data_IF_286638831362
#
_entry.id   IF_286638831362
#
_cell.length_a   1.000
_cell.length_b   1.000
_cell.length_c   1.000
_cell.angle_alpha   90.00
_cell.angle_beta   90.00
_cell.angle_gamma   90.00
#
_symmetry.space_group_name_H-M   'P 1'
#
loop_
_entity.id
_entity.type
_entity.pdbx_description
1 polymer ?
#
# COMPACT_ATOMS: atom_id res chain seq x y z
N UNK A 1 0.96 -0.95 -19.80
CA UNK A 1 -0.19 -1.00 -21.18
C UNK A 1 0.27 -1.74 -21.52
N UNK A 2 -1.09 -2.14 -22.37
CA UNK A 2 -0.62 -3.48 -23.09
C UNK A 2 -1.15 -3.39 -24.35
N UNK A 3 -0.50 -3.46 -24.88
CA UNK A 3 -0.99 -2.76 -26.42
C UNK A 3 0.32 -3.09 -27.49
N UNK A 4 -0.49 -4.01 -28.52
CA UNK A 4 0.83 -4.65 -29.66
C UNK A 4 1.80 -3.94 -31.01
N UNK A 5 1.04 -2.43 -30.95
CA UNK A 5 1.36 -1.71 -31.43
C UNK A 5 2.81 -1.02 -30.52
N UNK A 6 3.40 -1.22 -30.51
CA UNK A 6 5.48 -0.99 -30.28
C UNK A 6 5.69 0.84 -30.58
N UNK A 7 4.96 1.29 -31.35
CA UNK A 7 4.89 2.88 -31.92
C UNK A 7 4.56 3.51 -31.51
N UNK A 8 2.98 3.05 -31.57
CA UNK A 8 2.05 4.08 -30.51
C UNK A 8 2.30 4.25 -29.18
N UNK A 9 2.88 2.65 -28.58
CA UNK A 9 3.15 2.93 -27.18
C UNK A 9 4.47 3.40 -26.62
N UNK A 10 5.24 3.82 -27.91
CA UNK A 10 6.91 4.60 -27.61
C UNK A 10 5.96 6.01 -27.27
N UNK A 11 5.06 6.62 -28.78
CA UNK A 11 4.79 8.00 -28.61
C UNK A 11 3.76 8.29 -27.10
N UNK A 12 2.88 7.29 -26.61
CA UNK A 12 2.45 7.01 -25.27
C UNK A 12 3.06 7.61 -24.01
N UNK A 13 3.68 6.86 -24.23
CA UNK A 13 4.78 6.74 -23.15
C UNK A 13 5.77 7.43 -23.48
N UNK A 14 6.37 8.46 -24.07
CA UNK A 14 7.06 10.40 -24.81
C UNK A 14 6.07 11.39 -23.90
N UNK A 15 4.31 11.17 -24.31
CA UNK A 15 3.43 12.30 -23.88
C UNK A 15 3.09 12.21 -22.51
N UNK A 16 3.01 10.87 -22.14
CA UNK A 16 2.45 10.56 -20.63
C UNK A 16 3.47 11.31 -19.64
N UNK A 17 5.06 11.09 -19.80
CA UNK A 17 6.13 11.95 -19.11
C UNK A 17 5.58 13.51 -19.19
N UNK A 18 5.10 14.23 -19.70
CA UNK A 18 4.72 15.91 -19.51
C UNK A 18 3.27 15.86 -18.50
N UNK A 19 2.74 14.61 -17.98
CA UNK A 19 2.03 14.14 -16.91
C UNK A 19 1.92 13.73 -15.63
N UNK A 20 3.57 13.73 -15.28
CA UNK A 20 4.25 12.47 -14.56
C UNK A 20 3.97 10.91 -14.49
N UNK A 21 3.29 10.46 -15.67
CA UNK A 21 2.97 9.28 -16.04
C UNK A 21 3.95 8.28 -16.35
N UNK A 22 4.66 7.14 -15.78
CA UNK A 22 5.39 6.47 -15.71
C UNK A 22 5.20 5.36 -16.61
N UNK A 23 5.09 5.21 -18.16
CA UNK A 23 4.57 3.69 -18.82
C UNK A 23 5.46 3.04 -18.98
N UNK A 24 5.03 1.67 -18.64
CA UNK A 24 5.85 0.31 -19.04
C UNK A 24 4.54 -0.21 -19.87
N UNK A 25 5.14 -0.68 -20.79
CA UNK A 25 4.21 -1.42 -22.02
C UNK A 25 4.63 -3.00 -22.43
N UNK A 26 3.42 -4.01 -22.73
CA UNK A 26 3.81 -5.54 -23.20
C UNK A 26 2.84 -5.50 -24.33
N UNK A 27 3.23 -6.14 -24.98
CA UNK A 27 2.46 -6.71 -26.66
C UNK A 27 1.41 -6.93 -26.65
N UNK A 28 1.17 -7.73 -25.23
CA UNK A 28 0.08 -9.49 -24.95
C UNK A 28 -0.10 -9.51 -24.03
N UNK A 29 -1.56 -10.16 -23.78
CA UNK A 29 -2.27 -9.88 -22.14
C UNK A 29 -1.42 -10.57 -21.50
N UNK A 30 -0.52 -11.89 -22.13
CA UNK A 30 -0.07 -12.59 -20.28
C UNK A 30 1.26 -12.56 -20.37
N UNK A 31 2.06 -11.70 -20.62
CA UNK A 31 3.42 -11.18 -20.50
C UNK A 31 2.72 -9.96 -19.29
N UNK A 32 1.62 -9.41 -20.09
CA UNK A 32 1.50 -7.67 -19.22
C UNK A 32 0.70 -8.10 -17.94
N UNK A 33 0.03 -9.27 -17.86
CA UNK A 33 -0.44 -9.83 -16.50
C UNK A 33 0.49 -10.70 -15.94
N UNK A 34 1.16 -10.59 -16.27
CA UNK A 34 2.40 -11.45 -15.57
C UNK A 34 3.05 -10.76 -15.02
N UNK A 35 3.62 -9.20 -15.31
CA UNK A 35 4.42 -8.15 -14.70
C UNK A 35 3.20 -7.26 -13.97
N UNK A 36 1.47 -7.55 -13.91
CA UNK A 36 0.64 -6.91 -12.84
C UNK A 36 1.13 -7.65 -11.55
N UNK A 37 0.62 -9.21 -11.76
CA UNK A 37 1.21 -9.88 -10.98
C UNK A 37 2.54 -10.11 -10.28
N UNK A 38 3.49 -9.99 -10.33
CA UNK A 38 4.81 -9.66 -10.02
C UNK A 38 5.40 -8.42 -8.90
N UNK A 39 4.52 -7.29 -9.61
CA UNK A 39 5.07 -6.21 -9.38
C UNK A 39 4.04 -5.42 -9.32
N UNK A 40 3.86 -5.00 -7.75
CA UNK A 40 2.74 -4.29 -7.28
C UNK A 40 2.95 -2.62 -7.53
N UNK A 41 3.95 -2.45 -8.16
CA UNK A 41 4.51 -0.80 -8.04
C UNK A 41 3.28 -0.14 -9.39
N UNK A 42 3.05 -1.02 -10.06
CA UNK A 42 1.91 -0.73 -11.21
C UNK A 42 0.91 0.21 -10.46
N UNK A 43 0.12 1.17 -10.70
CA UNK A 43 -1.51 2.30 -10.12
C UNK A 43 -2.62 1.88 -11.06
N UNK A 44 -2.02 1.66 -12.36
CA UNK A 44 -3.23 1.61 -13.34
C UNK A 44 -3.19 0.69 -14.53
N UNK A 45 -3.85 0.71 -15.06
CA UNK A 45 -3.34 -0.40 -16.42
C UNK A 45 -4.55 0.38 -17.73
N UNK A 46 -3.53 0.78 -18.44
CA UNK A 46 -4.03 0.88 -19.72
C UNK A 46 -4.29 -0.71 -21.23
N UNK A 47 -5.18 -0.81 -21.27
CA UNK A 47 -5.19 -1.80 -22.23
C UNK A 47 -6.12 -1.43 -23.94
N UNK A 48 -5.18 -2.12 -24.53
CA UNK A 48 -5.74 -2.23 -26.22
C UNK A 48 -7.57 -2.58 -26.53
N UNK A 49 -8.17 -1.94 -27.37
CA UNK A 49 -9.35 -2.51 -27.76
C UNK A 49 -9.22 -4.33 -28.75
N UNK A 50 -7.94 -4.67 -28.97
CA UNK A 50 -7.71 -5.77 -29.27
C UNK A 50 -6.13 -6.02 -29.75
N UNK A 51 -5.76 -6.71 -28.83
CA UNK A 51 -4.22 -7.45 -28.32
C UNK A 51 -4.28 -9.03 -28.38
N UNK A 52 -2.80 -9.16 -28.89
CA UNK A 52 -2.68 -11.08 -28.56
C UNK A 52 -2.93 -11.08 -27.42
N UNK A 53 -3.54 -12.67 -27.03
CA UNK A 53 -3.45 -13.32 -25.48
C UNK A 53 -2.44 -13.62 -25.26
N UNK A 54 -1.64 -14.43 -25.84
CA UNK A 54 -0.38 -15.04 -25.87
C UNK A 54 0.85 -14.52 -26.93
N UNK A 55 1.94 -14.46 -26.32
CA UNK A 55 3.18 -14.01 -27.01
C UNK A 55 2.98 -14.77 -28.27
N UNK A 56 2.53 -16.30 -28.59
CA UNK A 56 2.77 -17.07 -29.71
C UNK A 56 1.64 -17.03 -30.23
N UNK A 57 0.52 -16.17 -30.39
CA UNK A 57 -0.62 -15.59 -31.45
C UNK A 57 -0.27 -14.71 -32.21
N UNK A 58 -0.46 -15.78 -33.74
CA UNK A 58 -0.07 -14.84 -35.35
C UNK A 58 -1.15 -13.99 -35.03
N UNK A 59 -0.41 -12.38 -35.13
CA UNK A 59 -1.14 -10.74 -35.49
C UNK A 59 -2.34 -11.32 -36.41
N UNK A 60 -3.39 -10.26 -36.67
CA UNK A 60 -4.55 -10.64 -36.70
C UNK A 60 -5.97 -11.31 -36.78
N UNK A 61 -5.06 -12.26 -35.75
CA UNK A 61 -5.97 -13.10 -35.30
C UNK A 61 -6.34 -13.15 -34.16
N UNK A 62 -6.16 -11.73 -33.33
CA UNK A 62 -6.82 -11.72 -32.18
C UNK A 62 -8.39 -11.34 -32.07
N UNK A 63 -9.00 -12.24 -30.69
CA UNK A 63 -10.05 -11.99 -30.88
C UNK A 63 -10.89 -10.74 -30.61
N UNK A 64 -11.93 -10.45 -30.50
CA UNK A 64 -12.79 -9.22 -29.82
C UNK A 64 -13.10 -9.56 -28.60
N UNK A 65 -12.60 -10.63 -28.03
CA UNK A 65 -13.04 -10.97 -26.62
C UNK A 65 -11.47 -10.73 -25.77
N UNK A 66 -10.75 -10.14 -26.32
CA UNK A 66 -9.75 -9.70 -25.20
C UNK A 66 -9.91 -8.80 -24.18
N UNK A 67 -10.55 -7.73 -24.66
CA UNK A 67 -11.28 -6.37 -23.29
C UNK A 67 -12.07 -7.42 -22.92
N UNK A 68 -12.40 -8.34 -22.78
CA UNK A 68 -13.69 -8.76 -21.71
C UNK A 68 -13.22 -9.87 -21.05
N UNK A 69 -11.87 -10.27 -21.80
CA UNK A 69 -11.24 -11.09 -20.98
C UNK A 69 -10.33 -10.78 -20.12
N UNK A 70 -9.66 -9.99 -20.31
CA UNK A 70 -8.80 -9.01 -19.76
C UNK A 70 -9.14 -7.77 -18.45
N UNK A 71 -10.14 -7.70 -18.65
CA UNK A 71 -11.26 -6.97 -17.81
C UNK A 71 -12.07 -7.83 -16.55
N UNK A 72 -12.33 -8.97 -16.72
CA UNK A 72 -12.11 -10.33 -16.06
C UNK A 72 -11.31 -10.92 -14.89
N UNK A 73 -9.91 -10.86 -15.75
CA UNK A 73 -8.62 -11.03 -14.98
C UNK A 73 -8.03 -9.87 -13.85
N UNK A 74 -8.46 -8.65 -14.22
CA UNK A 74 -8.05 -7.77 -13.48
C UNK A 74 -8.82 -8.19 -12.04
N UNK A 75 -10.11 -8.27 -12.41
CA UNK A 75 -11.09 -8.05 -11.45
C UNK A 75 -10.69 -9.58 -10.74
N UNK A 76 -10.12 -10.91 -10.98
CA UNK A 76 -10.00 -11.58 -10.21
C UNK A 76 -8.45 -11.42 -9.40
N UNK A 77 -7.47 -10.79 -10.46
CA UNK A 77 -6.32 -10.07 -8.77
C UNK A 77 -6.76 -9.30 -8.25
N UNK A 78 -7.65 -8.25 -8.66
CA UNK A 78 -7.91 -7.27 -7.52
C UNK A 78 -8.77 -8.70 -6.23
N UNK A 79 -9.30 -9.06 -6.43
CA UNK A 79 -10.31 -9.90 -5.29
C UNK A 79 -9.08 -11.18 -4.58
N UNK A 80 -8.03 -11.52 -5.34
CA UNK A 80 -6.97 -12.46 -4.91
C UNK A 80 -6.15 -11.68 -4.17
N UNK A 81 -5.69 -10.60 -4.29
CA UNK A 81 -4.51 -9.57 -3.80
C UNK A 81 -5.11 -8.32 -2.96
N UNK A 82 -6.25 -8.44 -2.93
CA UNK A 82 -7.36 -7.19 -2.25
C UNK A 82 -6.31 -5.93 -2.51
N UNK A 83 -6.10 -5.99 -4.47
CA UNK A 83 -5.64 -4.63 -4.95
C UNK A 83 -5.98 -4.15 -6.06
N UNK A 84 -6.55 -2.96 -5.36
CA UNK A 84 -7.37 -2.30 -7.10
C UNK A 84 -6.64 -1.84 -7.92
N UNK A 85 -6.93 -2.19 -9.53
CA UNK A 85 -5.75 -1.20 -10.19
C UNK A 85 -7.30 -0.95 -11.23
N UNK A 86 -7.22 0.80 -10.72
CA UNK A 86 -7.91 1.24 -12.21
C UNK A 86 -7.32 1.14 -13.46
N UNK A 87 -8.48 1.14 -14.43
CA UNK A 87 -8.35 0.91 -15.96
C UNK A 87 -8.97 1.78 -16.96
N UNK A 88 -8.48 1.98 -18.22
CA UNK A 88 -9.34 2.20 -19.24
C UNK A 88 -8.66 2.17 -20.65
N UNK A 89 -9.79 1.66 -21.64
CA UNK A 89 -9.41 1.00 -22.88
C UNK A 89 -8.99 2.36 -23.91
N UNK A 90 -7.82 1.89 -24.73
CA UNK A 90 -6.97 2.79 -25.54
C UNK A 90 -7.45 2.19 -26.47
N UNK A 91 -8.46 2.16 -27.65
CA UNK A 91 -8.38 1.45 -28.82
C UNK A 91 -8.77 2.57 -29.97
N UNK A 92 -8.65 1.93 -30.94
CA UNK A 92 -9.33 2.21 -32.56
C UNK A 92 -10.74 1.82 -32.99
N UNK A 93 -11.59 0.71 -32.11
CA UNK A 93 -12.49 0.08 -32.13
C UNK A 93 -13.59 0.54 -31.63
N UNK A 94 -13.55 2.29 -31.21
CA UNK A 94 -14.45 3.21 -30.03
C UNK A 94 -15.88 2.29 -30.24
N UNK A 95 -16.04 2.79 -31.36
CA UNK A 95 -18.28 2.57 -31.78
C UNK A 95 -18.07 0.83 -31.40
N UNK A 96 -17.73 0.15 -32.16
CA UNK A 96 -17.55 -1.25 -31.98
C UNK A 96 -17.62 -1.45 -30.27
N UNK A 97 -16.90 -1.21 -29.55
CA UNK A 97 -16.51 -1.66 -28.14
C UNK A 97 -17.50 -1.27 -27.28
N UNK A 98 -17.62 0.57 -27.34
CA UNK A 98 -18.43 0.95 -26.72
C UNK A 98 -20.06 0.42 -26.14
N UNK A 99 -20.92 0.24 -26.48
CA UNK A 99 -22.07 -0.57 -26.58
C UNK A 99 -21.83 -1.76 -25.41
N UNK A 100 -20.57 -2.56 -25.85
CA UNK A 100 -20.48 -3.55 -24.82
C UNK A 100 -19.44 -3.24 -23.61
N UNK A 101 -18.97 -2.40 -23.55
CA UNK A 101 -18.53 -1.61 -22.32
C UNK A 101 -18.43 -0.65 -21.71
N UNK A 102 -20.10 -0.05 -22.19
CA UNK A 102 -20.48 1.09 -21.12
C UNK A 102 -20.50 0.47 -19.65
N UNK A 103 -20.11 1.70 -19.01
CA UNK A 103 -20.76 1.41 -17.44
C UNK A 103 -19.48 0.18 -17.13
N UNK A 104 -18.66 -0.54 -17.73
CA UNK A 104 -17.68 -1.46 -17.39
C UNK A 104 -15.86 -0.97 -17.37
N UNK A 105 -15.81 0.22 -18.63
CA UNK A 105 -14.83 0.77 -18.82
C UNK A 105 -14.53 1.99 -19.25
N UNK A 106 -13.97 3.37 -19.21
CA UNK A 106 -13.87 4.55 -19.67
C UNK A 106 -12.91 3.65 -21.14
N UNK A 107 -13.70 4.31 -22.47
CA UNK A 107 -12.39 4.42 -23.80
C UNK A 107 -12.27 5.30 -23.82
N UNK A 108 -11.12 5.39 -24.92
CA UNK A 108 -10.63 6.56 -25.38
C UNK A 108 -10.37 6.13 -26.78
N UNK A 109 -10.48 6.62 -27.37
CA UNK A 109 -10.69 6.93 -29.24
C UNK A 109 -9.07 7.11 -29.55
N UNK A 110 -7.88 6.09 -30.43
CA UNK A 110 -6.99 6.04 -30.59
C UNK A 110 -6.52 7.19 -31.65
N UNK A 111 -7.82 7.57 -32.27
CA UNK A 111 -7.92 8.59 -33.43
C UNK A 111 -8.13 9.62 -32.88
N UNK A 112 -8.62 10.12 -32.12
CA UNK A 112 -8.67 11.59 -31.37
C UNK A 112 -7.67 11.51 -30.76
N UNK A 113 -7.14 10.82 -29.63
CA UNK A 113 -5.64 10.72 -29.10
C UNK A 113 -4.61 11.16 -29.54
N UNK A 114 -4.55 10.56 -31.45
CA UNK A 114 -3.67 10.55 -31.68
C UNK A 114 -3.37 12.25 -32.54
N UNK A 115 -4.78 12.90 -32.57
CA UNK A 115 -4.43 14.57 -33.05
C UNK A 115 -4.82 15.60 -32.05
N UNK A 116 -5.51 15.27 -30.83
CA UNK A 116 -5.83 15.99 -29.73
C UNK A 116 -5.19 16.02 -28.62
N UNK A 117 -4.60 16.83 -28.04
CA UNK A 117 -3.52 16.51 -27.00
C UNK A 117 -4.71 16.49 -25.97
N UNK A 118 -5.56 17.05 -25.86
CA UNK A 118 -6.78 17.33 -24.55
C UNK A 118 -7.54 16.06 -24.41
N UNK A 119 -7.96 15.45 -25.65
CA UNK A 119 -8.10 13.93 -25.40
C UNK A 119 -7.07 13.24 -24.97
N UNK A 120 -5.85 13.00 -25.12
CA UNK A 120 -4.76 12.41 -24.46
C UNK A 120 -4.54 12.65 -22.97
N UNK A 121 -4.45 14.09 -22.45
CA UNK A 121 -4.62 14.51 -21.62
C UNK A 121 -5.70 13.78 -20.24
N UNK A 122 -7.09 14.10 -20.86
CA UNK A 122 -8.30 13.54 -20.45
C UNK A 122 -8.07 11.76 -19.50
N UNK A 123 -7.25 10.98 -20.67
CA UNK A 123 -6.93 10.22 -20.40
C UNK A 123 -6.54 9.65 -19.39
N UNK A 124 -5.24 10.58 -19.17
CA UNK A 124 -4.13 10.04 -17.76
C UNK A 124 -4.76 11.35 -16.64
N UNK A 125 -6.18 11.85 -16.66
CA UNK A 125 -6.51 12.83 -15.83
C UNK A 125 -7.46 11.50 -15.03
N UNK A 126 -8.47 11.37 -16.30
CA UNK A 126 -8.69 9.86 -15.61
C UNK A 126 -7.98 8.83 -14.64
N UNK A 127 -7.26 8.51 -15.29
CA UNK A 127 -6.52 7.15 -14.79
C UNK A 127 -5.72 8.35 -12.79
N UNK A 128 -5.33 9.01 -13.27
CA UNK A 128 -5.29 10.05 -12.22
C UNK A 128 -6.08 10.18 -11.24
N UNK A 129 -7.26 10.62 -11.17
CA UNK A 129 -8.83 10.35 -10.52
C UNK A 129 -9.37 9.31 -10.05
N UNK A 130 -9.12 8.27 -10.70
CA UNK A 130 -9.03 6.72 -10.19
C UNK A 130 -8.38 6.55 -9.76
N UNK A 131 -6.83 6.67 -9.12
CA UNK A 131 -5.90 6.20 -8.29
C UNK A 131 -5.56 7.04 -7.55
N UNK A 132 -6.08 8.11 -6.90
CA UNK A 132 -6.46 9.13 -6.43
C UNK A 132 -7.67 9.05 -5.30
N UNK A 133 -8.84 7.90 -5.84
CA UNK A 133 -10.02 7.92 -5.32
C UNK A 133 -10.12 6.40 -4.30
N UNK A 134 -8.94 6.00 -4.43
CA UNK A 134 -8.46 4.68 -3.98
C UNK A 134 -8.38 4.79 -2.45
N UNK A 135 -8.94 3.92 -1.38
CA UNK A 135 -9.09 4.49 -0.24
C UNK A 135 -7.22 4.65 -0.30
N UNK A 136 -6.59 3.43 -0.42
CA UNK A 136 -4.79 3.41 0.30
C UNK A 136 -4.64 4.85 -0.42
N UNK A 137 -4.53 5.49 -1.63
CA UNK A 137 -4.11 6.75 -2.01
C UNK A 137 -4.52 7.66 -1.06
N UNK A 138 -5.66 7.87 -0.63
CA UNK A 138 -6.21 8.86 -0.08
C UNK A 138 -5.51 8.58 1.27
N UNK A 139 -5.61 7.70 2.39
CA UNK A 139 -4.80 6.98 3.35
C UNK A 139 -3.65 7.52 3.06
N UNK A 140 -2.65 7.51 2.18
CA UNK A 140 -0.99 8.10 1.80
C UNK A 140 -1.13 9.78 1.56
N UNK A 141 -2.43 10.24 1.27
CA UNK A 141 -2.38 11.62 1.02
C UNK A 141 -2.69 12.40 2.24
N UNK A 142 -3.05 11.76 3.60
CA UNK A 142 -3.65 12.21 4.75
C UNK A 142 -2.57 12.31 5.58
N UNK A 143 -1.37 11.39 5.18
CA UNK A 143 -0.31 11.05 6.40
C UNK A 143 1.05 11.24 5.40
N UNK A 144 1.32 11.88 4.48
CA UNK A 144 2.69 11.66 3.73
C UNK A 144 3.81 11.70 4.71
N UNK A 145 3.93 12.22 5.52
CA UNK A 145 5.31 12.29 6.07
C UNK A 145 5.46 10.70 6.81
N UNK A 146 4.10 9.97 7.47
CA UNK A 146 4.55 8.92 8.11
C UNK A 146 4.73 7.76 6.94
N UNK A 147 4.24 8.16 5.51
CA UNK A 147 4.22 7.50 4.36
C UNK A 147 5.71 7.48 3.87
N UNK A 148 6.06 8.52 3.87
CA UNK A 148 7.46 8.88 3.55
C UNK A 148 8.64 7.92 4.15
N UNK A 149 8.59 8.15 6.06
CA UNK A 149 9.40 7.15 6.60
C UNK A 149 8.60 5.62 6.19
N UNK A 150 7.70 5.18 6.19
CA UNK A 150 7.60 3.55 6.15
C UNK A 150 7.63 3.05 4.80
N UNK A 151 7.48 4.11 3.61
CA UNK A 151 8.17 3.21 2.00
C UNK A 151 9.07 3.01 2.11
N UNK A 152 10.22 4.30 2.71
CA UNK A 152 11.74 4.35 2.57
C UNK A 152 12.51 2.99 4.13
N UNK A 153 11.33 2.78 4.96
CA UNK A 153 12.08 1.82 6.18
C UNK A 153 11.10 0.34 6.14
N UNK A 154 10.20 0.29 6.03
CA UNK A 154 9.80 -0.43 6.34
C UNK A 154 9.09 -1.48 5.02
N UNK A 155 8.49 -2.91 5.58
CA UNK A 155 8.70 -3.92 4.19
C UNK A 155 7.31 -3.68 3.59
N UNK A 156 6.82 -4.27 2.65
CA UNK A 156 5.65 -4.48 2.28
C UNK A 156 4.68 -4.69 3.11
N UNK A 157 4.92 -5.82 3.99
CA UNK A 157 3.90 -6.79 4.98
C UNK A 157 3.47 -5.53 6.09
N UNK A 158 4.56 -4.53 6.45
CA UNK A 158 3.89 -3.47 7.46
C UNK A 158 3.84 -2.46 6.88
N UNK A 159 4.07 -2.26 6.00
CA UNK A 159 2.95 -0.88 5.38
C UNK A 159 1.63 -1.57 5.04
N UNK A 160 1.47 -2.27 4.39
CA UNK A 160 0.04 -3.50 4.69
C UNK A 160 -0.81 -3.10 5.71
N UNK A 161 -0.36 -3.76 6.78
CA UNK A 161 -0.63 -3.59 8.22
C UNK A 161 -1.29 -1.88 8.30
N UNK A 162 -0.04 -0.88 8.20
CA UNK A 162 -0.56 0.16 8.25
C UNK A 162 -1.47 0.79 7.41
N UNK A 163 -1.36 0.75 6.01
CA UNK A 163 -2.93 0.98 5.52
C UNK A 163 -4.18 0.61 5.88
N UNK A 164 -4.02 -1.03 6.83
CA UNK A 164 -5.21 -1.65 7.45
C UNK A 164 -5.42 -0.70 8.58
N UNK A 165 -4.86 -0.23 9.70
CA UNK A 165 -5.26 -0.07 10.47
C UNK A 165 -5.52 2.20 10.64
N UNK A 166 -4.80 2.13 9.69
CA UNK A 166 -5.62 4.01 9.02
C UNK A 166 -6.56 3.71 8.08
N UNK A 167 -7.31 2.92 7.66
CA UNK A 167 -8.31 2.56 6.82
C UNK A 167 -9.83 2.57 8.11
N UNK A 168 -10.62 3.72 7.49
CA UNK A 168 -11.93 3.91 8.29
C UNK A 168 -12.82 2.81 9.10
N UNK A 169 -12.49 1.45 8.49
CA UNK A 169 -13.18 0.09 8.81
C UNK A 169 -13.03 -0.09 10.45
N UNK A 170 -13.46 0.59 11.14
CA UNK A 170 -13.50 0.36 12.68
C UNK A 170 -14.76 -0.59 13.13
N UNK A 171 -14.30 -1.96 13.74
CA UNK A 171 -15.06 -2.88 14.21
C UNK A 171 -14.75 -3.05 15.84
N UNK A 172 -16.31 -2.93 16.35
CA UNK A 172 -16.45 -3.26 17.72
C UNK A 172 -16.06 -4.69 18.33
N UNK A 173 -16.09 -5.23 17.83
CA UNK A 173 -15.45 -6.92 17.94
C UNK A 173 -14.33 -7.37 18.57
N UNK A 174 -14.50 -7.52 19.48
CA UNK A 174 -13.15 -7.70 20.49
C UNK A 174 -12.12 -8.98 19.89
N UNK A 175 -12.27 -9.69 18.60
CA UNK A 175 -11.31 -10.28 18.07
C UNK A 175 -10.85 -9.27 16.85
N UNK A 176 -11.59 -8.51 16.24
CA UNK A 176 -10.94 -7.30 15.22
C UNK A 176 -10.17 -6.56 16.16
N UNK A 177 -10.62 -6.07 17.51
CA UNK A 177 -9.89 -5.14 18.09
C UNK A 177 -8.43 -5.65 18.49
N UNK A 178 -8.71 -7.43 18.53
CA UNK A 178 -7.08 -7.84 19.10
C UNK A 178 -6.36 -7.78 17.72
N UNK A 179 -6.76 -8.02 16.78
CA UNK A 179 -5.99 -8.29 15.52
C UNK A 179 -5.21 -7.23 14.98
N UNK A 180 -6.46 -5.97 15.73
CA UNK A 180 -5.38 -4.50 15.32
C UNK A 180 -4.44 -4.18 15.92
N UNK A 181 -4.87 -4.49 17.43
CA UNK A 181 -3.95 -4.29 18.31
C UNK A 181 -2.43 -5.43 18.22
N UNK A 182 -2.78 -6.45 17.67
CA UNK A 182 -1.47 -7.29 17.25
C UNK A 182 -0.68 -6.45 15.80
N UNK A 183 -1.17 -6.21 15.10
CA UNK A 183 -0.63 -5.59 13.89
C UNK A 183 0.38 -4.30 14.85
N UNK A 184 -0.65 -3.25 15.63
CA UNK A 184 0.29 -1.75 15.67
C UNK A 184 1.34 -2.35 16.77
N UNK A 185 1.23 -3.74 17.54
CA UNK A 185 2.74 -4.03 18.69
C UNK A 185 3.84 -4.72 16.87
N UNK A 186 3.49 -5.25 16.29
CA UNK A 186 4.10 -6.01 15.35
C UNK A 186 5.05 -4.48 14.45
N UNK A 187 4.44 -3.17 14.13
CA UNK A 187 4.47 -2.17 13.71
C UNK A 187 5.49 -1.27 14.68
N UNK A 188 4.98 -1.57 15.48
CA UNK A 188 5.98 -0.66 16.94
C UNK A 188 7.40 -1.20 16.63
N UNK A 189 7.55 -2.63 16.97
CA UNK A 189 8.78 -3.05 17.06
C UNK A 189 9.66 -2.95 15.46
N UNK A 190 9.17 -3.37 14.40
CA UNK A 190 9.86 -2.64 13.26
C UNK A 190 10.36 -1.01 12.79
N UNK A 191 9.78 -0.14 13.84
CA UNK A 191 9.91 1.48 13.71
C UNK A 191 10.43 1.37 14.85
N UNK A 192 11.20 0.73 16.05
CA UNK A 192 11.53 0.46 16.85
C UNK A 192 13.36 -0.38 16.33
N UNK A 193 13.16 -0.82 15.55
CA UNK A 193 14.02 -1.63 14.78
C UNK A 193 14.74 -0.65 14.01
N UNK A 194 14.42 0.25 13.37
CA UNK A 194 14.16 0.98 12.36
C UNK A 194 15.22 2.40 12.90
N UNK A 195 14.50 2.21 14.09
CA UNK A 195 15.43 3.75 14.94
C UNK A 195 16.78 2.73 15.62
N UNK A 196 16.75 1.64 15.92
CA UNK A 196 18.19 1.12 16.68
C UNK A 196 18.92 1.15 15.59
N UNK A 197 18.65 0.78 14.19
CA UNK A 197 19.15 1.08 12.85
C UNK A 197 20.10 1.74 12.67
N UNK A 198 19.07 2.68 12.06
CA UNK A 198 19.30 4.10 11.33
C UNK A 198 20.06 5.24 12.15
N UNK A 199 19.12 5.36 13.57
CA UNK A 199 19.53 6.17 14.35
C UNK A 199 20.95 5.83 15.66
N UNK A 200 20.62 4.86 16.23
CA UNK A 200 21.66 4.55 16.98
C UNK A 200 22.80 3.78 16.60
N UNK A 201 22.88 3.30 15.38
CA UNK A 201 23.48 2.68 14.68
C UNK A 201 23.75 1.01 15.28
N UNK A 202 22.92 0.24 15.63
CA UNK A 202 23.14 -0.87 16.37
C UNK A 202 22.24 -1.67 15.91
N UNK A 203 23.05 -2.93 16.01
CA UNK A 203 22.05 -4.27 15.85
C UNK A 203 20.73 -4.24 16.78
N UNK A 204 19.49 -4.46 16.25
CA UNK A 204 18.53 -4.60 17.27
C UNK A 204 18.76 -5.97 17.75
N UNK A 205 19.08 -6.90 17.18
CA UNK A 205 19.53 -8.66 17.74
C UNK A 205 20.31 -8.49 18.84
N UNK A 206 20.70 -7.24 19.55
CA UNK A 206 21.28 -7.00 20.55
C UNK A 206 21.22 -7.21 21.51
N UNK A 207 19.37 -7.02 21.88
CA UNK A 207 18.57 -6.40 22.54
C UNK A 207 17.94 -8.21 22.87
N UNK A 208 17.74 -8.29 24.18
CA UNK A 208 17.18 -9.68 24.73
C UNK A 208 18.10 -10.71 24.99
N UNK A 209 19.40 -10.90 25.10
CA UNK A 209 20.32 -11.51 24.56
C UNK A 209 20.76 -12.36 26.19
N UNK A 210 20.48 -11.84 27.02
CA UNK A 210 20.53 -12.33 28.36
C UNK A 210 19.72 -13.23 29.12
N UNK A 211 19.77 -14.11 30.20
CA UNK A 211 18.84 -15.11 30.67
C UNK A 211 17.87 -14.78 31.74
N UNK A 212 18.19 -13.46 31.78
CA UNK A 212 17.45 -12.49 32.98
C UNK A 212 17.15 -11.42 31.91
N UNK A 213 17.13 -11.30 30.59
CA UNK A 213 16.43 -10.18 30.22
C UNK A 213 15.12 -10.20 29.49
N UNK A 214 14.63 -9.67 30.14
CA UNK A 214 13.29 -9.27 29.03
C UNK A 214 13.19 -9.25 27.44
N UNK A 215 12.24 -9.83 26.89
CA UNK A 215 12.01 -10.42 25.47
C UNK A 215 12.56 -8.64 24.79
N UNK A 216 13.19 -8.94 23.75
CA UNK A 216 13.69 -8.14 22.88
C UNK A 216 12.98 -6.58 22.95
N UNK A 217 11.90 -6.58 22.47
CA UNK A 217 11.15 -5.38 22.90
C UNK A 217 11.17 -4.82 24.04
N UNK A 218 10.65 -5.29 25.20
CA UNK A 218 10.84 -4.38 26.40
C UNK A 218 12.24 -4.04 26.65
N UNK A 219 13.19 -4.63 25.86
CA UNK A 219 15.14 -4.54 26.75
C UNK A 219 15.11 -2.87 25.70
N UNK A 220 14.89 -2.83 24.73
CA UNK A 220 14.90 -1.84 23.79
C UNK A 220 13.93 -0.99 24.26
N UNK A 221 12.66 -0.83 24.36
CA UNK A 221 12.05 0.12 25.62
C UNK A 221 11.98 0.70 26.52
N UNK A 222 13.25 -0.24 27.53
CA UNK A 222 13.88 0.41 29.02
C UNK A 222 15.53 0.74 28.54
N UNK A 223 15.75 0.26 27.30
CA UNK A 223 16.81 0.78 26.50
C UNK A 223 16.62 2.74 26.42
N UNK A 224 15.48 3.50 25.46
CA UNK A 224 15.08 4.08 25.05
C UNK A 224 14.51 5.22 26.35
N UNK A 225 13.83 5.04 27.36
CA UNK A 225 13.41 5.23 28.35
C UNK A 225 14.78 5.50 29.51
N UNK A 226 15.37 4.59 29.95
CA UNK A 226 16.72 4.85 30.75
C UNK A 226 17.37 6.12 29.86
N UNK A 227 17.96 5.68 28.93
CA UNK A 227 18.69 6.60 28.27
C UNK A 227 17.94 8.12 27.87
N UNK A 228 16.98 8.32 28.35
CA UNK A 228 16.38 9.33 27.91
C UNK A 228 16.22 10.03 26.45
N UNK A 229 16.29 8.71 25.47
CA UNK A 229 16.51 9.45 23.61
C UNK A 229 15.16 9.66 23.60
N UNK A 230 13.87 9.58 24.20
CA UNK A 230 12.54 10.02 23.53
C UNK A 230 11.94 11.14 24.27
N UNK A 231 11.53 11.87 23.88
CA UNK A 231 10.85 12.81 24.61
C UNK A 231 9.25 11.80 25.53
N UNK A 232 9.21 12.16 26.72
CA UNK A 232 8.77 11.59 27.61
C UNK A 232 7.10 11.24 27.33
N UNK A 233 6.59 11.60 26.65
CA UNK A 233 5.60 11.31 25.88
C UNK A 233 5.25 10.05 24.90
N UNK A 234 6.37 10.41 24.40
CA UNK A 234 6.88 8.97 23.40
C UNK A 234 7.59 8.07 23.96
N UNK A 235 8.32 7.84 24.60
CA UNK A 235 8.45 7.06 25.93
C UNK A 235 7.48 6.28 26.57
N UNK A 236 6.68 7.41 27.02
CA UNK A 236 4.87 6.94 27.41
C UNK A 236 4.60 6.19 26.59
N UNK A 237 4.00 6.73 25.45
CA UNK A 237 3.35 5.61 24.48
C UNK A 237 4.00 4.21 24.26
N UNK A 238 5.08 4.17 24.00
CA UNK A 238 5.47 2.95 23.22
C UNK A 238 5.67 1.92 24.38
N UNK A 239 5.75 2.89 25.84
CA UNK A 239 5.96 1.86 27.02
C UNK A 239 3.88 0.72 26.83
N UNK A 240 3.43 1.98 26.84
CA UNK A 240 1.84 1.59 27.18
C UNK A 240 1.57 0.70 26.05
N UNK A 241 1.77 0.69 24.91
CA UNK A 241 1.18 -0.12 23.53
C UNK A 241 1.78 -1.53 23.73
N UNK A 242 3.17 -1.80 24.56
CA UNK A 242 3.96 -2.79 24.68
C UNK A 242 3.06 -3.97 25.57
N UNK A 243 3.18 -2.86 26.61
CA UNK A 243 2.18 -3.28 27.70
C UNK A 243 1.30 -4.01 28.15
N UNK A 244 0.29 -3.02 27.24
CA UNK A 244 -1.05 -3.43 27.07
C UNK A 244 -1.17 -4.65 26.00
N UNK A 245 -0.63 -4.97 24.79
CA UNK A 245 -0.72 -5.93 24.38
C UNK A 245 -0.11 -6.90 24.77
N UNK A 246 1.14 -6.72 26.00
CA UNK A 246 1.56 -7.92 26.31
C UNK A 246 0.78 -8.46 27.40
N UNK A 247 -0.11 -7.76 27.69
CA UNK A 247 -1.08 -8.64 28.71
C UNK A 247 -2.14 -9.13 27.95
N UNK A 248 -2.70 -7.86 27.23
CA UNK A 248 -3.53 -8.49 26.15
C UNK A 248 -3.72 -9.69 25.42
N UNK A 249 -2.30 -9.91 25.24
CA UNK A 249 -2.05 -11.46 23.97
C UNK A 249 -2.06 -12.92 24.78
N UNK A 250 -1.19 -12.47 25.99
CA UNK A 250 -0.96 -13.24 26.83
C UNK A 250 -1.70 -14.32 27.69
N UNK A 251 -3.12 -14.71 27.52
CA UNK A 251 -3.85 -15.57 27.72
C UNK A 251 -3.60 -15.86 29.01
N UNK A 252 -3.58 -15.25 30.04
CA UNK A 252 -3.39 -15.07 31.83
C UNK A 252 -3.86 -13.84 32.48
N UNK A 253 -4.51 -13.49 32.14
CA UNK A 253 -5.63 -12.79 32.60
C UNK A 253 -6.78 -12.84 33.11
N UNK A 254 -6.21 -13.67 34.70
CA UNK A 254 -7.53 -14.61 35.76
C UNK A 254 -8.20 -13.69 35.63
N UNK A 255 -9.88 -14.69 35.78
CA UNK A 255 -11.22 -13.62 36.15
C UNK A 255 -11.05 -12.44 36.49
N UNK A 256 -9.90 -12.23 37.52
CA UNK A 256 -9.47 -10.89 38.21
C UNK A 256 -8.61 -9.57 37.55
N UNK A 257 -8.37 -9.88 35.77
CA UNK A 257 -7.91 -9.17 35.64
C UNK A 257 -8.34 -7.61 35.24
N UNK A 258 -7.41 -6.80 35.23
CA UNK A 258 -8.02 -5.15 34.95
C UNK A 258 -8.91 -4.67 34.20
N UNK A 259 -8.79 -6.07 32.47
CA UNK A 259 -9.72 -6.14 31.27
C UNK A 259 -11.09 -6.59 31.24
N UNK A 260 -11.07 -7.23 32.27
CA UNK A 260 -12.48 -7.65 32.58
C UNK A 260 -13.26 -6.84 33.37
N UNK A 261 -12.84 -5.53 34.37
CA UNK A 261 -13.19 -4.56 34.45
C UNK A 261 -13.45 -3.61 33.46
N UNK A 262 -12.37 -2.83 32.72
CA UNK A 262 -12.22 -1.98 31.68
C UNK A 262 -12.34 -3.04 30.30
N UNK A 263 -12.47 -3.45 29.08
CA UNK A 263 -12.23 -4.25 28.21
C UNK A 263 -11.74 -3.53 27.30
N UNK A 264 -10.59 -3.01 26.23
CA UNK A 264 -10.34 -2.78 25.20
C UNK A 264 -11.95 -2.39 24.59
N UNK A 265 -11.28 -1.19 23.74
CA UNK A 265 -12.18 -0.56 22.97
C UNK A 265 -11.69 0.08 22.04
N UNK A 266 -12.60 0.36 21.06
CA UNK A 266 -12.54 1.08 19.62
C UNK A 266 -11.48 2.39 19.51
N UNK A 267 -11.74 3.16 20.69
CA UNK A 267 -10.85 4.14 21.59
C UNK A 267 -9.74 3.76 21.75
N UNK A 268 -9.35 2.67 22.56
CA UNK A 268 -8.43 2.40 23.01
C UNK A 268 -7.21 1.95 21.81
N UNK A 269 -7.92 1.03 20.35
CA UNK A 269 -7.32 1.00 19.53
C UNK A 269 -6.59 2.60 18.64
N UNK A 270 -7.51 2.83 18.69
CA UNK A 270 -7.25 4.55 17.85
C UNK A 270 -6.59 5.53 18.58
N UNK A 271 -6.38 5.36 20.00
CA UNK A 271 -5.09 6.02 20.62
C UNK A 271 -4.09 5.45 20.22
N UNK A 272 -3.89 4.41 20.07
CA UNK A 272 -2.49 3.29 20.08
C UNK A 272 -2.11 3.78 18.85
N UNK A 273 -3.14 3.55 17.88
CA UNK A 273 -2.92 4.21 15.96
C UNK A 273 -2.47 5.27 16.02
N UNK A 274 -2.89 6.53 16.52
CA UNK A 274 -1.89 7.73 16.90
C UNK A 274 -0.92 8.21 17.12
N UNK A 275 -0.67 7.06 18.78
CA UNK A 275 0.71 6.92 18.88
C UNK A 275 1.78 6.40 18.37
N UNK A 276 1.19 5.27 17.60
CA UNK A 276 2.16 4.68 16.70
C UNK A 276 2.60 5.32 15.67
N UNK A 277 1.87 6.76 15.17
CA UNK A 277 1.84 7.95 14.24
C UNK A 277 2.84 8.72 14.66
N UNK A 278 3.14 9.12 16.25
CA UNK A 278 3.60 10.06 16.93
C UNK A 278 5.40 9.30 16.75
N UNK A 279 4.94 7.90 17.20
CA UNK A 279 6.65 7.47 17.01
C UNK A 279 6.72 7.75 15.91
N UNK A 280 6.58 6.72 14.95
CA UNK A 280 7.22 7.36 13.14
C UNK A 280 7.33 8.73 13.21
N UNK A 281 6.85 9.79 13.23
CA UNK A 281 7.22 11.02 13.55
C UNK A 281 8.79 11.42 13.92
N UNK A 282 8.94 11.04 15.04
CA UNK A 282 10.12 10.87 15.88
C UNK A 282 10.89 10.23 15.78
N UNK A 283 10.94 8.96 15.37
CA UNK A 283 12.07 8.33 14.70
C UNK A 283 12.76 8.71 13.14
N UNK A 284 11.49 9.37 12.76
CA UNK A 284 11.93 9.75 11.38
C UNK A 284 12.95 11.53 11.64
N UNK A 285 12.62 12.14 12.93
CA UNK A 285 13.00 13.47 13.09
C UNK A 285 14.63 12.97 13.15
N UNK A 286 14.46 11.89 14.26
CA UNK A 286 15.62 11.38 14.94
C UNK A 286 16.46 11.08 13.69
N UNK A 287 16.17 10.63 12.90
CA UNK A 287 17.29 9.90 11.61
C UNK A 287 17.62 11.34 10.71
N UNK A 288 17.08 11.98 10.56
CA UNK A 288 16.88 13.44 9.91
C UNK A 288 17.89 14.09 10.35
N UNK A 289 18.05 14.34 11.99
CA UNK A 289 18.94 14.99 12.77
C UNK A 289 20.23 14.98 12.65
N UNK A 290 20.81 13.28 12.94
CA UNK A 290 22.24 12.80 12.12
C UNK A 290 22.77 12.96 10.91
N UNK A 291 21.84 13.09 9.96
CA UNK A 291 21.99 12.99 8.30
C UNK A 291 22.36 14.60 7.92
N UNK A 292 21.62 15.99 9.13
CA UNK A 292 21.89 16.71 8.43
C UNK A 292 23.43 17.44 9.24
#
# INVERSE_FOLDING_TARGET
MIDDDEGLSASVKNRARRYNVIITSTTNFKDGFRELENNTKYQAVILDGKAPMTPEQPKGTEAENFVHEAILKLRELELLHDRTLPFCVHTAWYVQLEPSLRNRAKLFDKKKTAVDDNMMEAMFEHLHQAIGDLEETKIKQQHPDVFEFSETYLDDEDNAFLISLLSPKLSSKREDLMNRLGFIRRLEESILNVYCKEFLKMDPMLFGQGKDTPGRGKDLIDHIKVKKLAPLHISFMTYVIYSTQSIAINHKAPESSEYYNYPITIYTVQTFINALLDIILWVQSSIEEVKG
#
